data_IF_654530090204
#
_entry.id   IF_654530090204
#
_cell.length_a   1.000
_cell.length_b   1.000
_cell.length_c   1.000
_cell.angle_alpha   90.00
_cell.angle_beta   90.00
_cell.angle_gamma   90.00
#
_symmetry.space_group_name_H-M   'P 1'
#
loop_
_entity.id
_entity.type
_entity.pdbx_description
1 polymer ?
#
# COMPACT_ATOMS: atom_id res chain seq x y z
N UNK A 1 2.86 1.02 -19.90
CA UNK A 1 3.67 0.27 -19.57
C UNK A 1 3.25 0.26 -17.73
N UNK A 2 2.41 -0.53 -17.54
CA UNK A 2 1.65 -0.49 -16.11
C UNK A 2 2.53 -0.32 -15.14
N UNK A 3 3.41 -0.63 -14.83
CA UNK A 3 4.23 -0.55 -13.16
C UNK A 3 5.40 0.36 -13.42
N UNK A 4 6.01 0.89 -14.69
CA UNK A 4 7.27 1.29 -14.44
C UNK A 4 8.37 0.05 -14.13
N UNK A 5 8.06 -1.00 -13.98
CA UNK A 5 9.72 -1.79 -13.14
C UNK A 5 10.17 -1.83 -13.66
N UNK A 6 11.68 -2.34 -13.81
CA UNK A 6 13.11 -2.89 -14.34
C UNK A 6 12.38 -4.14 -13.97
N UNK A 7 13.45 -5.36 -15.06
CA UNK A 7 12.80 -6.39 -14.65
C UNK A 7 13.60 -7.03 -13.65
N UNK A 8 14.86 -6.58 -12.70
CA UNK A 8 15.49 -6.80 -11.59
C UNK A 8 14.34 -6.51 -10.36
N UNK A 9 13.36 -5.51 -10.65
CA UNK A 9 12.58 -5.29 -9.24
C UNK A 9 11.66 -6.06 -9.31
N UNK A 10 11.11 -6.89 -10.64
CA UNK A 10 9.78 -7.97 -10.42
C UNK A 10 10.41 -8.79 -10.05
N UNK A 11 11.52 -9.27 -10.16
CA UNK A 11 12.67 -10.64 -9.74
C UNK A 11 12.67 -10.67 -8.53
N UNK A 12 13.19 -9.50 -8.02
CA UNK A 12 13.35 -9.23 -6.20
C UNK A 12 12.57 -9.38 -5.66
N UNK A 13 10.93 -9.07 -6.08
CA UNK A 13 9.91 -9.11 -5.16
C UNK A 13 8.99 -10.61 -4.41
N UNK A 14 9.03 -10.35 -2.74
CA UNK A 14 8.39 -11.55 -2.51
C UNK A 14 6.92 -11.69 -3.63
N UNK A 15 6.53 -13.24 -3.32
CA UNK A 15 5.14 -13.72 -3.64
C UNK A 15 4.27 -12.76 -3.05
N UNK A 16 4.44 -12.34 -1.67
CA UNK A 16 3.36 -11.45 -0.89
C UNK A 16 3.18 -10.33 -1.08
N UNK A 17 4.72 -9.52 -1.89
CA UNK A 17 4.18 -7.95 -2.22
C UNK A 17 3.86 -8.63 -3.38
N UNK A 18 3.74 -9.38 -4.43
CA UNK A 18 3.32 -9.39 -5.97
C UNK A 18 1.87 -9.68 -5.74
N UNK A 19 1.72 -10.52 -4.73
CA UNK A 19 -0.25 -10.61 -4.49
C UNK A 19 -0.76 -9.54 -4.05
N UNK A 20 -0.19 -8.59 -2.84
CA UNK A 20 -0.19 -7.54 -2.63
C UNK A 20 -0.67 -6.45 -3.51
N UNK A 21 0.13 -6.35 -4.83
CA UNK A 21 -0.09 -5.77 -5.91
C UNK A 21 -1.02 -5.77 -6.91
N UNK A 22 -1.24 -7.20 -6.80
CA UNK A 22 -2.68 -7.84 -7.96
C UNK A 22 -3.70 -7.10 -7.13
N UNK A 23 -3.72 -7.73 -5.88
CA UNK A 23 -5.10 -7.37 -5.35
C UNK A 23 -5.64 -5.90 -5.37
N UNK A 24 -4.57 -5.08 -5.70
CA UNK A 24 -4.51 -3.48 -5.55
C UNK A 24 -5.02 -3.26 -7.17
N UNK A 25 -4.56 -4.02 -7.81
CA UNK A 25 -5.28 -3.76 -9.50
C UNK A 25 -6.45 -4.30 -9.89
N UNK A 26 -6.96 -5.47 -8.96
CA UNK A 26 -8.17 -6.17 -8.85
C UNK A 26 -9.32 -5.15 -8.16
N UNK A 27 -8.64 -3.82 -7.84
CA UNK A 27 -9.52 -2.70 -6.84
C UNK A 27 -9.97 -4.00 -5.75
N UNK A 28 -9.57 -5.35 -5.52
CA UNK A 28 -9.52 -6.03 -4.03
C UNK A 28 -9.18 -5.00 -2.95
N UNK A 29 -9.55 -4.08 -2.49
CA UNK A 29 -9.27 -3.27 -1.65
C UNK A 29 -9.54 -3.85 -0.45
N UNK A 30 -8.10 -4.37 0.30
CA UNK A 30 -8.70 -4.57 1.91
C UNK A 30 -9.93 -4.05 2.23
N UNK A 31 -10.50 -5.00 2.76
CA UNK A 31 -11.27 -4.93 3.79
C UNK A 31 -11.51 -3.90 5.14
N UNK A 32 -11.93 -2.87 4.56
CA UNK A 32 -11.58 -1.50 5.41
C UNK A 32 -11.27 0.02 4.93
N UNK A 33 -12.23 0.88 5.65
CA UNK A 33 -12.42 2.31 4.78
C UNK A 33 -10.84 2.83 5.07
N UNK A 34 -10.66 3.53 4.13
CA UNK A 34 -9.72 4.34 3.52
C UNK A 34 -9.39 5.36 5.05
N UNK A 35 -8.28 5.49 4.90
CA UNK A 35 -7.77 6.45 6.08
C UNK A 35 -8.24 7.84 6.37
N UNK A 36 -9.46 7.78 7.20
CA UNK A 36 -10.46 9.18 6.97
C UNK A 36 -9.31 10.56 7.28
N UNK A 37 -9.55 11.44 6.87
CA UNK A 37 -8.48 12.28 7.16
C UNK A 37 -8.24 13.17 8.48
N UNK A 38 -9.80 13.00 9.42
CA UNK A 38 -9.55 13.14 10.35
C UNK A 38 -8.98 11.91 11.38
N UNK A 39 -8.88 10.26 10.67
CA UNK A 39 -7.80 9.46 11.90
C UNK A 39 -6.33 9.96 11.33
N UNK A 40 -6.14 10.33 10.34
CA UNK A 40 -4.59 10.51 10.41
C UNK A 40 -4.01 11.77 11.23
N UNK A 41 -5.26 12.88 11.05
CA UNK A 41 -4.74 14.26 12.17
C UNK A 41 -4.95 13.43 13.59
N UNK A 42 -5.94 12.78 13.85
CA UNK A 42 -6.00 12.07 15.73
C UNK A 42 -4.54 10.93 15.50
N UNK A 43 -4.10 10.78 14.70
CA UNK A 43 -2.47 9.45 15.02
C UNK A 43 -1.27 10.46 14.86
N UNK A 44 -1.33 11.99 14.07
CA UNK A 44 -0.23 12.41 14.17
C UNK A 44 -0.24 13.70 15.63
N UNK A 45 -1.66 13.48 15.94
CA UNK A 45 -1.46 14.05 17.90
C UNK A 45 -0.99 13.14 18.58
N UNK A 46 -1.28 11.75 18.43
CA UNK A 46 -1.36 11.01 19.29
C UNK A 46 0.52 10.34 19.48
N UNK A 47 1.23 10.89 18.38
CA UNK A 47 2.74 9.97 18.08
C UNK A 47 3.05 11.56 17.67
N UNK A 48 3.62 12.51 18.82
CA UNK A 48 4.15 14.18 18.22
C UNK A 48 5.76 13.97 18.17
N UNK A 49 6.57 13.02 18.49
CA UNK A 49 7.51 12.77 18.94
C UNK A 49 8.22 11.49 17.64
N UNK A 50 8.14 12.17 16.51
CA UNK A 50 8.48 11.41 15.37
C UNK A 50 10.48 10.92 15.77
#
# INVERSE_FOLDING_TARGET
MLFCWRPADFWAATPAELAAIFAAMRGEEPEGDPLAPGDFARLMEQYPDG
#
